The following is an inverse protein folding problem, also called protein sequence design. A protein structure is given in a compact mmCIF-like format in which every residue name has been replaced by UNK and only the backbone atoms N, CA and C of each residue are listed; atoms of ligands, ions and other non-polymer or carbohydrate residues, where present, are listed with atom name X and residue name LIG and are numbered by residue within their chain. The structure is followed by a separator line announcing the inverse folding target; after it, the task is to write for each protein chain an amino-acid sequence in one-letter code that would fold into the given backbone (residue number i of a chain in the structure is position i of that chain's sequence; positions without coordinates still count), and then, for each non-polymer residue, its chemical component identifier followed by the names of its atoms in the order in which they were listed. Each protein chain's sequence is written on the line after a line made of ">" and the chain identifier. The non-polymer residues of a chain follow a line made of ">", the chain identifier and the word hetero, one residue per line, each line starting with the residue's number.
data_IF_155470983299
#
_entry.id   IF_155470983299
#
_cell.length_a   1.000
_cell.length_b   1.000
_cell.length_c   1.000
_cell.angle_alpha   90.00
_cell.angle_beta   90.00
_cell.angle_gamma   90.00
#
_symmetry.space_group_name_H-M   'P 1'
#
loop_
_entity.id
_entity.type
_entity.pdbx_description
1 polymer ?
#
# COMPACT_ATOMS: atom_id res chain seq x y z
N UNK A 1 -11.37 -0.69 -2.27
CA UNK A 1 -10.30 -0.82 -3.19
C UNK A 1 -9.09 -0.54 -2.84
N UNK A 2 -8.02 -1.62 -2.93
CA UNK A 2 -7.38 -1.43 -2.33
C UNK A 2 -6.15 -1.73 -2.85
N UNK A 3 -4.61 -1.17 -3.40
CA UNK A 3 -3.65 -1.87 -3.80
C UNK A 3 -2.46 -1.92 -2.46
N UNK A 4 -1.79 -2.53 -2.69
CA UNK A 4 -0.58 -2.18 -1.30
C UNK A 4 0.73 -3.21 -2.66
N UNK A 5 1.91 -2.36 -2.97
CA UNK A 5 3.06 -2.81 -2.93
C UNK A 5 4.02 -3.10 -2.21
N UNK A 6 4.36 -4.28 -1.30
CA UNK A 6 5.20 -4.53 -0.16
C UNK A 6 6.90 -3.79 -0.83
N UNK A 7 7.22 -2.68 0.35
CA UNK A 7 8.26 -2.39 -0.20
C UNK A 7 9.71 -4.17 1.00
N UNK A 8 10.44 -4.21 -0.18
CA UNK A 8 11.23 -4.80 0.20
C UNK A 8 12.55 -4.11 0.55
N UNK A 9 13.07 -3.87 1.77
CA UNK A 9 14.47 -3.77 2.21
C UNK A 9 15.06 -4.33 2.05
N UNK A 10 16.40 -4.22 1.22
CA UNK A 10 17.79 -4.82 1.10
C UNK A 10 18.56 -4.72 2.66
N UNK A 11 18.81 -6.23 2.82
CA UNK A 11 19.35 -6.47 4.53
C UNK A 11 20.95 -5.50 3.96
N UNK A 12 21.13 -5.12 4.69
CA UNK A 12 22.74 -4.12 4.87
C UNK A 12 23.58 -4.99 5.71
N UNK A 13 24.95 -5.99 5.00
CA UNK A 13 26.00 -6.52 5.88
C UNK A 13 26.66 -5.38 6.34
N UNK A 14 26.54 -6.20 7.34
CA UNK A 14 27.81 -4.96 8.80
C UNK A 14 28.67 -5.73 8.15
N UNK A 15 29.99 -5.42 7.80
CA UNK A 15 31.35 -5.78 8.06
C UNK A 15 32.43 -5.23 8.81
N UNK A 16 32.81 -5.51 10.70
CA UNK A 16 33.15 -4.64 11.11
C UNK A 16 35.18 -4.70 10.86
N UNK A 17 35.79 -4.02 11.27
CA UNK A 17 37.27 -3.28 11.16
C UNK A 17 37.59 -2.37 11.40
N UNK A 18 38.61 -1.87 12.62
CA UNK A 18 39.46 -1.00 12.25
C UNK A 18 39.68 0.40 13.20
N UNK A 19 39.93 0.37 13.96
CA UNK A 19 40.58 2.29 14.19
C UNK A 19 41.59 2.27 13.65
N UNK A 20 42.09 3.58 13.14
CA UNK A 20 42.73 4.35 13.08
C UNK A 20 42.62 6.28 12.52
N UNK A 21 43.26 6.68 13.16
CA UNK A 21 42.53 8.12 13.60
C UNK A 21 44.02 9.11 11.91
N UNK A 22 43.18 9.60 11.51
CA UNK A 22 44.31 10.72 10.58
C UNK A 22 43.66 12.09 10.89
N UNK A 23 44.43 12.52 11.31
CA UNK A 23 44.87 14.15 10.69
C UNK A 23 44.08 14.65 10.13
N UNK A 24 43.35 15.64 10.33
CA UNK A 24 41.87 16.79 9.35
C UNK A 24 42.96 17.45 8.09
N UNK A 25 42.66 18.03 7.28
CA UNK A 25 42.69 18.63 6.18
C UNK A 25 41.53 19.70 6.13
N UNK A 26 41.94 20.91 5.59
CA UNK A 26 41.29 22.08 6.14
C UNK A 26 40.18 21.99 5.26
N UNK A 27 38.95 23.17 6.38
CA UNK A 27 37.60 22.75 5.37
C UNK A 27 37.59 23.73 4.53
N UNK A 28 37.11 22.93 3.31
CA UNK A 28 36.35 23.69 2.33
C UNK A 28 35.05 23.38 2.22
N UNK A 29 34.57 25.19 2.04
CA UNK A 29 33.17 25.38 2.51
C UNK A 29 31.97 24.71 1.40
N UNK A 30 31.28 23.77 1.85
CA UNK A 30 30.32 23.00 0.85
C UNK A 30 29.77 23.62 0.04
N UNK A 31 29.98 23.57 -1.34
CA UNK A 31 28.87 24.23 -2.35
C UNK A 31 27.44 23.25 -1.99
N UNK A 32 26.59 24.32 -2.61
CA UNK A 32 25.19 23.56 -2.35
C UNK A 32 25.09 22.89 -3.33
N UNK A 33 24.18 21.64 -3.34
CA UNK A 33 24.04 20.85 -3.93
C UNK A 33 23.37 21.58 -5.09
N UNK A 34 23.56 21.64 -6.29
CA UNK A 34 22.98 21.57 -7.37
C UNK A 34 22.25 20.79 -7.53
N UNK A 35 20.48 20.74 -7.18
CA UNK A 35 19.72 19.88 -8.00
C UNK A 35 20.12 19.64 -9.29
N UNK A 36 20.19 18.16 -9.73
CA UNK A 36 20.10 18.48 -11.09
C UNK A 36 18.76 18.37 -11.81
N UNK A 37 18.96 19.05 -13.00
CA UNK A 37 17.76 19.29 -13.85
C UNK A 37 16.41 18.12 -13.63
N UNK A 38 15.57 18.02 -13.61
CA UNK A 38 14.70 16.98 -13.52
C UNK A 38 14.09 16.99 -14.60
N UNK A 39 14.70 15.41 -15.50
CA UNK A 39 15.00 15.28 -17.18
C UNK A 39 13.53 14.79 -17.00
N UNK A 40 12.91 14.91 -18.50
CA UNK A 40 11.84 14.73 -18.66
C UNK A 40 11.51 13.62 -18.71
N UNK A 41 12.33 12.71 -18.53
CA UNK A 41 12.49 10.62 -18.33
C UNK A 41 11.59 10.22 -17.10
N UNK A 42 11.07 11.38 -16.61
CA UNK A 42 10.55 10.48 -15.35
C UNK A 42 9.13 11.07 -15.39
N UNK A 43 8.34 11.49 -15.94
CA UNK A 43 7.34 11.60 -16.60
C UNK A 43 6.26 10.51 -17.19
N UNK A 44 6.69 9.37 -17.32
CA UNK A 44 6.34 8.24 -18.15
C UNK A 44 5.90 7.37 -17.04
N UNK A 45 5.65 7.46 -16.00
CA UNK A 45 4.55 6.29 -15.64
C UNK A 45 3.50 5.40 -16.89
N UNK A 46 4.10 4.40 -17.32
CA UNK A 46 3.64 3.46 -18.24
C UNK A 46 2.66 2.51 -17.48
N UNK A 47 1.37 3.10 -17.32
CA UNK A 47 0.27 2.47 -16.13
C UNK A 47 0.19 1.56 -17.66
N UNK A 48 0.94 0.28 -17.64
CA UNK A 48 0.69 -1.33 -18.24
C UNK A 48 -0.96 -1.45 -18.74
N UNK A 49 -1.66 -1.29 -19.26
CA UNK A 49 -2.89 -1.80 -19.35
C UNK A 49 -3.07 -3.36 -19.82
N UNK A 50 -1.67 -4.23 -19.73
CA UNK A 50 -1.57 -5.50 -20.27
C UNK A 50 -2.19 -5.64 -18.72
N UNK A 51 -1.98 -5.78 -17.46
CA UNK A 51 -2.44 -6.06 -16.73
C UNK A 51 -4.28 -6.54 -16.71
N UNK A 52 -4.95 -5.52 -17.15
CA UNK A 52 -6.19 -5.78 -17.59
C UNK A 52 -6.53 -7.12 -18.38
N UNK A 53 -6.11 -6.72 -19.61
CA UNK A 53 -6.12 -7.68 -20.85
C UNK A 53 -5.75 -9.23 -20.78
N UNK A 54 -5.07 -9.56 -20.03
CA UNK A 54 -4.46 -10.73 -19.66
C UNK A 54 -4.74 -11.27 -18.30
N UNK A 55 -5.51 -10.43 -17.10
CA UNK A 55 -6.08 -11.13 -16.32
C UNK A 55 -7.60 -10.69 -16.31
N UNK A 56 -8.13 -10.51 -17.08
CA UNK A 56 -10.05 -10.78 -17.68
C UNK A 56 -10.25 -10.25 -17.01
N UNK A 57 -11.68 -10.15 -16.28
CA UNK A 57 -12.99 -9.19 -15.70
C UNK A 57 -12.61 -9.00 -14.19
N UNK A 58 -11.73 -10.10 -13.69
CA UNK A 58 -11.88 -10.10 -12.31
C UNK A 58 -11.94 -8.88 -11.77
N UNK A 59 -11.87 -8.81 -10.47
CA UNK A 59 -11.51 -7.53 -9.55
C UNK A 59 -10.67 -7.93 -8.74
N UNK A 60 -9.48 -7.38 -9.11
CA UNK A 60 -8.12 -7.43 -8.32
C UNK A 60 -7.96 -6.29 -7.21
N UNK A 61 -8.07 -6.62 -5.83
CA UNK A 61 -7.64 -5.54 -4.94
C UNK A 61 -6.49 -5.08 -4.48
N UNK A 62 -5.36 -6.05 -4.18
CA UNK A 62 -4.20 -5.81 -4.36
C UNK A 62 -3.17 -7.11 -4.79
N UNK A 63 -1.49 -6.11 -4.81
CA UNK A 63 -0.34 -6.98 -5.47
C UNK A 63 0.70 -6.88 -4.34
N UNK A 64 1.51 -7.78 -4.21
CA UNK A 64 2.63 -7.62 -3.55
C UNK A 64 4.41 -8.34 -4.53
N UNK A 65 5.30 -7.08 -4.76
CA UNK A 65 6.34 -8.49 -5.12
C UNK A 65 7.07 -9.04 -4.40
N UNK A 66 7.68 -10.29 -4.55
CA UNK A 66 8.71 -10.90 -3.91
C UNK A 66 9.00 -12.49 -4.01
N UNK A 67 10.02 -12.57 -3.92
CA UNK A 67 10.88 -13.99 -4.49
C UNK A 67 10.67 -13.67 -5.91
N UNK A 68 11.35 -12.49 -6.51
CA UNK A 68 10.99 -12.49 -8.29
C UNK A 68 10.04 -12.50 -8.87
N UNK A 69 8.30 -12.42 -8.39
CA UNK A 69 7.63 -12.56 -8.79
C UNK A 69 6.26 -11.24 -7.86
N UNK A 70 5.96 -10.66 -9.09
CA UNK A 70 4.50 -9.87 -8.44
C UNK A 70 3.68 -11.20 -8.48
N UNK A 71 2.30 -10.60 -7.57
CA UNK A 71 1.48 -11.78 -6.57
C UNK A 71 0.07 -10.81 -7.04
N UNK A 72 -0.85 -10.92 -7.63
CA UNK A 72 -1.78 -10.32 -7.45
C UNK A 72 -3.27 -10.77 -7.07
N UNK A 73 -4.03 -10.41 -6.16
CA UNK A 73 -4.99 -11.53 -5.55
C UNK A 73 -6.37 -10.25 -5.83
N UNK A 74 -7.83 -11.31 -5.27
CA UNK A 74 -8.58 -9.98 -6.05
C UNK A 74 -9.91 -11.19 -5.62
N UNK A 75 -11.24 -10.38 -6.23
CA UNK A 75 -12.41 -10.80 -6.00
C UNK A 75 -12.47 -12.40 -6.36
N UNK A 76 -13.38 -13.39 -5.91
CA UNK A 76 -13.84 -14.59 -6.26
C UNK A 76 -12.94 -15.57 -5.70
N UNK A 77 -11.96 -15.14 -4.81
CA UNK A 77 -10.76 -15.86 -4.56
C UNK A 77 -9.55 -16.02 -5.60
N UNK A 78 -9.78 -15.13 -6.45
CA UNK A 78 -8.86 -15.56 -7.55
C UNK A 78 -7.68 -14.61 -6.94
N UNK A 79 -5.93 -15.28 -7.35
CA UNK A 79 -4.72 -15.08 -7.25
C UNK A 79 -4.21 -15.24 -8.89
N UNK A 80 -2.96 -14.42 -9.35
CA UNK A 80 -2.40 -14.57 -10.75
C UNK A 80 -1.32 -14.00 -10.57
N UNK A 81 -0.39 -14.46 -11.12
CA UNK A 81 1.28 -14.45 -11.04
C UNK A 81 1.85 -13.86 -12.19
N UNK A 82 2.94 -12.78 -12.26
CA UNK A 82 3.77 -12.31 -13.07
C UNK A 82 5.38 -11.96 -12.72
N UNK A 83 6.54 -12.46 -13.46
CA UNK A 83 7.62 -12.55 -13.16
C UNK A 83 8.08 -10.88 -13.94
N UNK A 84 7.48 -10.31 -15.11
CA UNK A 84 7.84 -9.50 -15.44
C UNK A 84 7.05 -7.83 -15.00
N UNK A 85 5.48 -8.36 -14.49
CA UNK A 85 4.95 -7.33 -14.16
C UNK A 85 3.54 -7.37 -15.64
N UNK A 86 4.17 -7.46 -16.48
CA UNK A 86 3.47 -7.53 -18.04
C UNK A 86 2.89 -8.74 -17.95
N UNK A 87 3.22 -9.94 -18.69
CA UNK A 87 3.02 -11.32 -18.65
C UNK A 87 2.09 -12.06 -17.71
N UNK A 88 0.92 -11.93 -17.15
CA UNK A 88 0.01 -12.61 -16.95
C UNK A 88 -0.28 -14.19 -16.05
N UNK A 89 0.15 -14.75 -14.92
CA UNK A 89 -0.70 -16.06 -15.28
C UNK A 89 -2.44 -16.39 -15.52
N UNK A 90 -2.86 -17.13 -15.95
CA UNK A 90 -4.05 -17.68 -16.12
C UNK A 90 -4.91 -17.55 -14.39
N UNK A 91 -5.43 -16.88 -13.86
CA UNK A 91 -6.04 -16.39 -12.35
C UNK A 91 -6.35 -18.04 -12.28
N UNK A 92 -6.69 -18.12 -11.09
CA UNK A 92 -6.53 -19.45 -10.26
C UNK A 92 -7.41 -19.12 -9.16
N UNK A 93 -8.01 -20.00 -8.47
CA UNK A 93 -8.59 -19.36 -6.77
C UNK A 93 -7.65 -19.89 -5.99
N UNK A 94 -7.51 -19.34 -5.06
CA UNK A 94 -6.73 -19.56 -3.77
C UNK A 94 -7.36 -20.81 -3.09
N UNK A 95 -6.40 -22.55 -2.61
CA UNK A 95 -7.58 -23.22 -2.50
C UNK A 95 -9.24 -23.84 -2.57
N UNK A 96 -9.06 -23.17 -3.81
CA UNK A 96 -10.67 -23.61 -4.71
C UNK A 96 -11.78 -22.39 -3.64
N UNK A 97 -11.33 -21.47 -2.99
CA UNK A 97 -12.23 -20.67 -2.43
C UNK A 97 -12.97 -19.36 -3.35
N UNK A 98 -14.23 -18.74 -2.79
CA UNK A 98 -14.89 -17.80 -3.79
C UNK A 98 -14.65 -16.45 -3.10
N UNK A 99 -13.71 -16.45 -1.75
CA UNK A 99 -13.71 -15.47 -0.81
C UNK A 99 -13.12 -14.38 -1.41
N UNK A 100 -13.59 -13.03 -1.43
CA UNK A 100 -12.37 -11.78 -1.85
C UNK A 100 -11.43 -11.62 -0.72
N UNK A 101 -10.47 -11.31 -1.18
CA UNK A 101 -8.87 -11.07 -0.95
C UNK A 101 -8.66 -9.69 -1.07
N UNK A 102 -8.68 -8.49 0.31
CA UNK A 102 -8.27 -7.88 0.01
C UNK A 102 -7.24 -6.82 0.59
N UNK A 103 -6.35 -8.17 0.94
CA UNK A 103 -4.95 -7.10 0.85
C UNK A 103 -3.61 -8.73 0.88
N UNK A 104 -2.43 -7.92 0.38
CA UNK A 104 -1.25 -8.87 0.44
C UNK A 104 0.33 -7.95 0.40
N UNK A 105 0.87 -8.82 1.28
CA UNK A 105 2.15 -8.45 1.47
C UNK A 105 3.25 -9.48 1.21
N UNK A 106 4.30 -9.42 0.98
CA UNK A 106 5.66 -10.03 1.07
C UNK A 106 6.60 -10.07 1.86
N UNK A 107 6.63 -10.61 2.63
CA UNK A 107 7.25 -10.53 4.12
C UNK A 107 8.17 -11.99 5.00
N UNK A 108 9.29 -11.71 5.66
CA UNK A 108 9.72 -12.99 5.79
C UNK A 108 9.93 -14.13 5.09
N UNK A 109 9.99 -13.80 3.89
CA UNK A 109 10.06 -15.37 3.28
C UNK A 109 9.20 -15.95 2.50
N UNK A 110 7.60 -15.07 2.51
CA UNK A 110 6.26 -15.71 2.09
C UNK A 110 5.16 -14.02 1.58
N UNK A 111 4.41 -14.98 1.30
CA UNK A 111 3.32 -14.12 0.13
C UNK A 111 2.31 -14.41 1.64
N UNK A 112 1.54 -13.22 2.60
CA UNK A 112 0.58 -13.31 3.28
C UNK A 112 -0.46 -12.65 2.65
N UNK A 113 -1.78 -13.08 2.48
CA UNK A 113 -3.49 -12.54 1.79
C UNK A 113 -4.05 -12.53 3.04
N UNK A 114 -4.86 -11.54 3.13
CA UNK A 114 -5.77 -11.14 4.34
C UNK A 114 -7.57 -11.27 3.14
N UNK A 115 -8.81 -11.12 3.81
CA UNK A 115 -9.61 -11.33 2.96
C UNK A 115 -11.06 -11.89 3.79
N UNK A 116 -12.32 -12.28 3.09
CA UNK A 116 -13.25 -11.97 3.94
C UNK A 116 -13.39 -13.48 4.52
N UNK A 117 -14.25 -13.33 5.59
CA UNK A 117 -14.75 -14.70 6.55
C UNK A 117 -13.63 -14.63 7.31
N UNK A 118 -12.30 -13.36 7.80
CA UNK A 118 -11.48 -13.68 9.16
C UNK A 118 -10.53 -14.80 8.53
N UNK A 119 -10.55 -15.43 6.91
CA UNK A 119 -9.43 -15.69 6.50
C UNK A 119 -8.40 -15.47 6.08
N UNK A 120 -6.98 -15.80 6.07
CA UNK A 120 -5.58 -15.69 5.63
C UNK A 120 -5.00 -17.06 4.79
N UNK A 121 -4.45 -16.59 3.78
CA UNK A 121 -3.73 -17.55 2.58
C UNK A 121 -2.39 -17.30 2.60
N UNK A 122 -1.58 -18.10 2.99
CA UNK A 122 0.07 -18.26 2.77
C UNK A 122 0.49 -18.61 1.78
N UNK A 123 1.46 -18.17 1.04
CA UNK A 123 2.13 -18.83 0.09
C UNK A 123 3.68 -18.46 0.13
N UNK A 124 4.90 -19.39 0.01
CA UNK A 124 6.39 -19.38 -0.39
C UNK A 124 6.71 -18.98 -1.66
N UNK A 125 5.63 -19.52 -2.51
CA UNK A 125 6.14 -19.03 -4.13
C UNK A 125 5.09 -18.49 -4.55
N UNK A 126 4.15 -18.05 -4.42
CA UNK A 126 3.09 -17.31 -4.98
C UNK A 126 2.07 -18.29 -5.66
N UNK A 127 2.37 -19.08 -5.86
CA UNK A 127 1.44 -20.35 -6.58
C UNK A 127 0.67 -21.04 -5.75
N UNK A 128 1.25 -21.53 -4.68
CA UNK A 128 0.72 -22.86 -4.10
C UNK A 128 0.60 -21.65 -2.79
N UNK A 129 -0.78 -22.17 -2.15
CA UNK A 129 -1.38 -21.33 -0.98
C UNK A 129 -1.98 -22.44 -0.09
N UNK A 130 -1.78 -22.45 1.06
CA UNK A 130 -2.96 -22.74 2.31
C UNK A 130 -3.19 -21.26 2.76
N UNK A 131 -4.55 -22.30 3.21
CA UNK A 131 -5.34 -20.92 3.89
C UNK A 131 -6.05 -21.37 5.59
N UNK A 132 -5.54 -20.30 6.52
CA UNK A 132 -6.14 -20.51 7.60
C UNK A 132 -7.53 -19.74 8.46
N UNK A 133 -7.81 -19.75 9.12
CA UNK A 133 -9.13 -19.00 9.76
C UNK A 133 -8.69 -18.33 11.13
N UNK A 134 -8.40 -17.24 10.97
CA UNK A 134 -7.80 -16.55 11.89
C UNK A 134 -8.69 -16.57 13.93
N UNK A 135 -10.28 -16.86 13.16
CA UNK A 135 -11.24 -16.68 14.05
C UNK A 135 -12.46 -17.68 13.29
N UNK A 136 -12.45 -18.94 13.97
CA UNK A 136 -13.46 -20.00 13.53
C UNK A 136 -14.69 -19.59 13.73
N UNK A 137 -15.23 -19.20 14.84
CA UNK A 137 -16.34 -18.61 14.79
C UNK A 137 -17.29 -17.52 14.07
N UNK A 138 -16.24 -16.85 13.30
CA UNK A 138 -15.99 -15.19 12.78
C UNK A 138 -16.13 -15.43 11.38
N UNK A 139 -17.15 -13.90 10.74
CA UNK A 139 -17.45 -13.89 9.78
C UNK A 139 -17.11 -12.46 9.38
N UNK A 140 -16.42 -11.76 9.78
CA UNK A 140 -15.83 -10.30 9.26
C UNK A 140 -14.77 -10.33 8.49
N UNK A 141 -14.41 -9.17 8.14
CA UNK A 141 -13.55 -9.11 6.75
C UNK A 141 -11.94 -8.12 7.37
N UNK A 142 -11.37 -8.80 7.42
CA UNK A 142 -9.88 -8.65 6.88
C UNK A 142 -9.17 -7.49 6.01
N UNK A 143 -9.10 -6.39 6.34
CA UNK A 143 -9.00 -5.21 4.99
C UNK A 143 -7.45 -5.10 4.34
N UNK A 144 -6.70 -4.94 5.73
CA UNK A 144 -5.44 -4.46 5.17
C UNK A 144 -3.96 -5.67 5.64
N UNK A 145 -2.73 -5.57 5.53
CA UNK A 145 -2.46 -6.56 5.91
C UNK A 145 -0.64 -5.31 6.26
N UNK A 146 -0.15 -5.25 7.28
CA UNK A 146 1.25 -4.79 7.49
C UNK A 146 2.53 -5.73 7.90
N UNK A 147 3.67 -5.62 7.77
CA UNK A 147 4.73 -6.12 8.57
C UNK A 147 5.43 -5.38 8.93
N UNK A 148 6.15 -5.80 10.06
CA UNK A 148 7.17 -4.64 10.97
C UNK A 148 7.24 -5.49 12.40
N UNK A 149 8.65 -5.31 12.84
CA UNK A 149 9.56 -5.81 14.19
C UNK A 149 8.75 -7.05 14.51
N UNK A 150 9.16 -8.04 13.43
CA UNK A 150 9.33 -9.22 13.02
C UNK A 150 7.28 -9.92 13.97
N UNK A 151 6.66 -9.14 13.24
CA UNK A 151 5.42 -9.78 13.14
C UNK A 151 4.34 -9.24 11.79
N UNK A 152 3.32 -10.08 11.54
CA UNK A 152 2.06 -9.36 10.55
C UNK A 152 0.89 -9.11 11.15
N UNK A 153 0.84 -7.69 11.06
CA UNK A 153 -0.57 -7.52 11.63
C UNK A 153 -1.45 -7.10 10.56
N UNK A 154 -3.19 -7.58 10.66
CA UNK A 154 -4.30 -7.59 10.00
C UNK A 154 -4.91 -6.53 10.86
N UNK A 155 -5.91 -5.79 10.17
CA UNK A 155 -6.73 -4.93 10.22
C UNK A 155 -7.75 -5.22 9.52
N UNK A 156 -9.44 -4.94 10.23
CA UNK A 156 -10.23 -4.93 9.15
C UNK A 156 -11.69 -4.61 9.96
N UNK A 157 -12.56 -4.99 9.56
CA UNK A 157 -14.23 -4.84 9.71
C UNK A 157 -14.70 -5.05 11.12
N UNK A 158 -15.35 -3.07 11.61
CA UNK A 158 -15.10 -3.59 13.49
C UNK A 158 -14.30 -2.92 14.16
N UNK A 159 -13.15 -2.50 13.37
CA UNK A 159 -12.15 -2.46 13.66
C UNK A 159 -11.15 -2.95 14.63
N UNK A 160 -11.35 -4.57 14.05
CA UNK A 160 -10.23 -5.51 14.67
C UNK A 160 -9.17 -5.47 14.25
N UNK A 161 -8.18 -6.03 14.96
CA UNK A 161 -6.68 -5.93 15.10
C UNK A 161 -6.23 -7.91 15.28
N UNK A 162 -5.45 -8.19 14.73
CA UNK A 162 -5.04 -9.67 14.81
C UNK A 162 -3.71 -9.45 14.45
N UNK A 163 -2.35 -10.19 15.06
CA UNK A 163 -1.02 -10.42 15.10
C UNK A 163 -0.52 -11.82 14.64
N UNK A 164 0.56 -11.83 14.06
CA UNK A 164 1.05 -13.26 13.99
C UNK A 164 2.62 -13.32 13.74
N UNK A 165 3.27 -14.05 14.39
CA UNK A 165 5.04 -14.11 14.54
C UNK A 165 5.30 -14.70 12.77
N UNK A 166 4.52 -15.67 12.31
CA UNK A 166 4.82 -16.62 11.39
C UNK A 166 3.59 -16.32 10.10
N UNK A 167 2.63 -15.64 9.99
CA UNK A 167 1.53 -15.76 8.99
C UNK A 167 0.59 -16.97 9.23
N UNK A 168 0.83 -17.95 9.86
CA UNK A 168 -0.23 -18.76 10.20
C UNK A 168 -0.72 -19.21 11.23
N UNK A 169 -0.48 -18.47 12.21
CA UNK A 169 -1.06 -18.88 14.11
C UNK A 169 -1.53 -17.41 14.39
N UNK A 170 -2.78 -16.85 14.51
CA UNK A 170 -2.81 -15.22 14.52
C UNK A 170 -3.56 -15.54 16.03
N UNK A 171 -3.02 -14.22 16.52
CA UNK A 171 -3.97 -14.11 17.98
C UNK A 171 -5.02 -13.92 17.92
N UNK A 172 -5.89 -14.15 19.04
CA UNK A 172 -7.82 -13.96 19.20
C UNK A 172 -7.83 -12.23 18.64
N UNK A 173 -8.32 -11.74 18.00
CA UNK A 173 -8.76 -10.69 17.44
C UNK A 173 -8.92 -9.27 18.96
N UNK A 174 -8.63 -8.56 18.33
CA UNK A 174 -8.63 -7.31 19.60
C UNK A 174 -9.68 -5.85 18.71
N UNK A 175 -10.53 -5.27 19.52
CA UNK A 175 -11.18 -4.09 19.00
C UNK A 175 -10.27 -3.42 19.34
N UNK A 176 -9.73 -2.59 18.12
CA UNK A 176 -9.20 -1.05 18.24
C UNK A 176 -10.12 -0.21 18.45
N UNK A 177 -11.25 0.22 17.95
CA UNK A 177 -12.50 0.89 17.63
C UNK A 177 -13.64 0.11 16.90
N UNK A 178 -14.79 -0.19 18.08
CA UNK A 178 -15.86 -0.89 17.84
C UNK A 178 -16.48 -0.40 17.03
N UNK A 179 -16.74 0.76 16.78
CA UNK A 179 -17.29 1.79 16.08
C UNK A 179 -17.14 1.71 14.61
N UNK A 180 -16.08 1.80 13.91
CA UNK A 180 -15.44 1.69 12.52
C UNK A 180 -14.21 0.98 12.27
N UNK A 181 -15.04 0.44 10.86
CA UNK A 181 -14.13 -0.27 10.84
C UNK A 181 -12.81 0.03 9.86
N UNK A 182 -11.28 -0.87 10.43
CA UNK A 182 -10.16 -0.14 10.13
C UNK A 182 -9.79 -0.49 8.23
N UNK A 183 -9.42 0.13 7.50
CA UNK A 183 -9.19 0.24 6.31
C UNK A 183 -7.96 -0.09 5.94
N UNK A 184 -6.94 0.75 6.37
CA UNK A 184 -5.69 0.50 6.38
C UNK A 184 -4.23 0.20 7.09
N UNK A 185 -3.39 -0.14 6.71
CA UNK A 185 -2.03 -0.39 7.64
C UNK A 185 -1.03 -0.21 7.24
N UNK A 186 -0.03 0.80 7.80
CA UNK A 186 1.11 0.36 7.22
C UNK A 186 2.43 0.56 8.38
N UNK A 187 3.47 -0.01 7.85
CA UNK A 187 4.94 0.11 9.23
C UNK A 187 5.99 0.61 8.70
N UNK A 188 6.68 1.53 9.72
CA UNK A 188 7.81 2.11 9.38
C UNK A 188 8.07 3.37 10.71
N UNK A 189 9.32 3.65 10.25
CA UNK A 189 9.86 4.16 11.86
C UNK A 189 9.64 4.02 12.97
N UNK A 190 9.42 2.30 13.36
CA UNK A 190 9.41 1.24 13.84
C UNK A 190 7.94 1.11 14.57
N UNK A 191 7.02 1.79 14.23
CA UNK A 191 5.70 1.51 14.75
C UNK A 191 4.81 1.62 13.04
N UNK A 192 3.62 0.86 13.82
CA UNK A 192 2.82 0.39 12.53
C UNK A 192 1.49 1.78 12.86
N UNK A 193 1.25 2.49 11.73
CA UNK A 193 -0.09 2.98 11.70
C UNK A 193 -1.22 2.49 11.06
N UNK A 194 -3.04 2.61 11.34
CA UNK A 194 -3.58 2.36 10.94
C UNK A 194 -4.97 3.10 10.94
N UNK A 195 -5.33 3.34 9.93
CA UNK A 195 -6.91 4.04 10.29
C UNK A 195 -7.67 3.80 9.38
N UNK A 196 -9.03 4.19 9.30
CA UNK A 196 -10.27 4.06 8.93
C UNK A 196 -11.55 4.74 8.31
N UNK A 197 -12.95 4.36 7.71
CA UNK A 197 -13.68 5.02 7.46
C UNK A 197 -14.42 5.60 8.22
N UNK A 198 -14.49 6.32 7.99
CA UNK A 198 -15.29 7.85 9.39
C UNK A 198 -14.95 7.45 11.18
N UNK A 199 -13.68 6.87 11.38
CA UNK A 199 -13.00 7.10 12.72
C UNK A 199 -12.57 8.34 13.11
N UNK A 200 -12.77 8.35 14.40
CA UNK A 200 -12.14 9.67 14.79
C UNK A 200 -10.87 9.42 15.58
N UNK A 201 -10.57 8.76 14.96
CA UNK A 201 -8.80 8.35 15.72
C UNK A 201 -8.33 7.28 14.37
N UNK A 202 -6.26 7.83 14.76
CA UNK A 202 -5.60 6.90 14.16
C UNK A 202 -5.12 6.12 15.25
N UNK A 203 -4.90 5.37 14.76
CA UNK A 203 -3.82 3.90 16.03
C UNK A 203 -2.70 3.95 15.73
N UNK A 204 -1.62 4.33 16.73
CA UNK A 204 -0.57 4.02 16.72
C UNK A 204 0.33 2.77 17.20
N UNK A 205 0.52 1.80 16.98
CA UNK A 205 1.30 0.69 17.88
C UNK A 205 2.89 0.58 17.61
N UNK A 206 3.89 0.30 18.36
CA UNK A 206 5.13 -0.17 18.26
C UNK A 206 5.47 -1.23 18.50
N UNK A 207 4.30 -2.35 18.79
CA UNK A 207 4.50 -3.96 19.14
C UNK A 207 3.61 -4.48 18.03
N UNK A 208 2.27 -3.35 17.89
CA UNK A 208 1.37 -4.40 16.76
C UNK A 208 0.12 -4.87 17.48
N UNK A 209 0.61 -4.91 19.10
CA UNK A 209 -0.48 -5.62 20.35
C UNK A 209 -1.15 -4.44 20.95
N UNK A 210 -0.28 -2.97 21.18
CA UNK A 210 -1.03 -2.44 21.97
C UNK A 210 -0.91 -1.35 21.10
N UNK A 211 -2.26 -0.78 21.19
CA UNK A 211 -2.54 0.59 20.38
C UNK A 211 -2.85 2.07 21.02
N UNK A 212 -2.23 2.57 20.46
CA UNK A 212 -2.71 4.54 20.84
C UNK A 212 -3.39 5.08 20.37
N UNK A 213 -4.29 5.91 20.62
CA UNK A 213 -5.07 6.79 19.74
C UNK A 213 -5.02 8.27 19.48
N UNK A 214 -5.34 8.34 18.63
CA UNK A 214 -4.49 10.04 18.05
C UNK A 214 -6.11 10.37 17.49
N UNK A 215 -6.29 11.69 17.52
CA UNK A 215 -7.55 12.08 16.97
C UNK A 215 -6.96 12.82 15.65
N UNK A 216 -7.87 12.51 14.31
CA UNK A 216 -7.72 12.86 13.29
C UNK A 216 -7.80 14.07 12.73
N UNK A 217 -7.01 14.61 11.78
CA UNK A 217 -7.26 16.12 11.83
C UNK A 217 -8.92 16.36 11.15
N UNK A 218 -9.57 17.36 11.56
CA UNK A 218 -10.74 17.38 11.00
C UNK A 218 -11.40 17.32 9.55
N UNK A 219 -10.16 17.82 8.35
CA UNK A 219 -10.46 17.40 7.10
C UNK A 219 -10.23 16.02 6.54
N UNK A 220 -10.14 14.99 7.21
CA UNK A 220 -9.51 13.27 7.10
C UNK A 220 -10.78 12.89 7.32
N UNK A 221 -11.97 12.78 6.30
CA UNK A 221 -13.17 11.90 7.25
C UNK A 221 -12.68 10.40 6.63
N UNK A 222 -11.83 10.14 5.73
CA UNK A 222 -11.87 8.52 5.11
C UNK A 222 -10.12 8.74 4.48
N UNK A 223 -9.94 7.60 5.58
CA UNK A 223 -8.13 7.44 5.24
C UNK A 223 -8.50 5.72 4.06
N UNK A 224 -8.42 6.05 2.86
CA UNK A 224 -8.62 4.90 2.10
C UNK A 224 -7.32 4.28 2.07
N UNK A 225 -6.12 4.24 1.44
CA UNK A 225 -4.97 3.96 1.40
C UNK A 225 -3.66 4.27 2.63
N UNK A 226 -2.53 3.75 2.59
CA UNK A 226 -1.65 4.42 3.43
C UNK A 226 -0.44 3.68 3.54
N UNK A 227 0.83 4.49 3.03
CA UNK A 227 2.46 4.18 2.42
C UNK A 227 3.27 4.59 3.79
N UNK A 228 4.28 3.76 3.67
CA UNK A 228 5.37 4.59 4.26
C UNK A 228 6.37 4.50 2.98
N UNK A 229 7.34 5.63 3.09
CA UNK A 229 8.46 5.89 2.32
C UNK A 229 8.96 7.04 2.56
N UNK A 230 10.45 7.10 2.34
CA UNK A 230 11.27 8.21 2.67
C UNK A 230 10.98 8.92 3.97
N UNK A 231 10.89 8.18 4.96
CA UNK A 231 10.84 8.60 6.19
C UNK A 231 9.66 8.97 6.69
N UNK A 232 8.25 9.28 5.98
CA UNK A 232 7.28 9.60 6.07
C UNK A 232 5.94 8.51 6.04
N UNK A 233 5.26 8.21 7.07
CA UNK A 233 3.86 7.75 6.56
C UNK A 233 2.62 8.93 5.47
N UNK A 234 2.45 8.21 4.22
CA UNK A 234 1.07 9.23 3.57
C UNK A 234 -0.10 8.72 3.60
N UNK A 235 -1.25 9.35 3.61
CA UNK A 235 -2.69 8.66 3.54
C UNK A 235 -3.37 9.56 2.67
N UNK A 236 -3.38 8.13 1.52
CA UNK A 236 -4.95 8.98 0.57
C UNK A 236 -6.41 9.29 1.26
N UNK A 237 -7.07 10.22 0.84
CA UNK A 237 -8.06 10.75 1.58
C UNK A 237 -8.83 11.42 0.39
N UNK A 238 -10.61 11.42 0.82
CA UNK A 238 -11.60 12.19 -0.16
C UNK A 238 -10.83 13.74 -0.86
N UNK A 239 -11.53 14.08 -1.29
CA UNK A 239 -11.68 15.36 -1.60
C UNK A 239 -10.63 15.93 -1.93
N UNK A 240 -9.94 15.65 -3.17
CA UNK A 240 -8.36 15.41 -2.75
C UNK A 240 -7.27 15.72 -2.30
N UNK A 241 -7.10 15.38 -0.80
CA UNK A 241 -6.40 15.32 0.20
C UNK A 241 -5.76 14.23 0.55
N UNK A 242 -4.55 14.64 0.76
CA UNK A 242 -3.38 13.42 1.09
C UNK A 242 -2.94 14.28 2.14
N UNK A 243 -2.38 13.42 3.35
CA UNK A 243 -2.10 13.33 4.06
C UNK A 243 -0.70 12.72 4.93
N UNK A 244 0.19 13.50 5.33
CA UNK A 244 1.49 13.20 5.66
C UNK A 244 1.98 13.01 7.35
N UNK A 245 2.64 12.53 7.41
CA UNK A 245 3.29 12.20 9.25
C UNK A 245 4.62 11.65 9.34
N UNK A 246 5.25 12.10 10.36
CA UNK A 246 6.68 11.26 10.36
C UNK A 246 6.34 10.06 11.62
N UNK A 247 5.39 10.45 12.24
CA UNK A 247 5.48 10.01 13.41
C UNK A 247 4.21 9.07 13.21
N UNK A 248 3.46 9.22 12.65
CA UNK A 248 1.78 8.67 12.42
C UNK A 248 0.95 8.93 13.34
N UNK A 249 1.35 10.29 14.49
CA UNK A 249 0.28 11.22 15.30
C UNK A 249 -0.20 11.93 15.08
N UNK A 250 0.93 13.15 14.53
CA UNK A 250 0.76 14.33 14.12
C UNK A 250 0.88 14.48 12.48
N UNK A 251 -0.55 14.87 11.73
CA UNK A 251 -0.78 14.66 10.54
C UNK A 251 -1.02 16.14 9.68
N UNK A 252 -0.13 16.20 8.72
CA UNK A 252 -0.10 17.64 7.77
C UNK A 252 -0.67 17.46 6.55
N UNK A 253 -1.43 18.43 6.15
CA UNK A 253 -3.11 17.84 4.78
C UNK A 253 -2.11 18.78 3.52
N UNK A 254 -2.35 17.98 2.48
CA UNK A 254 -2.24 18.50 1.30
C UNK A 254 -2.99 18.55 0.75
N UNK A 255 -3.46 19.43 -0.24
CA UNK A 255 -4.50 19.49 -1.47
C UNK A 255 -4.24 19.26 -2.53
N UNK A 256 -4.63 18.21 -3.76
CA UNK A 256 -4.03 18.48 -4.75
C UNK A 256 -5.07 19.34 -5.58
N UNK A 257 -5.17 19.73 -6.81
CA UNK A 257 -5.58 20.38 -8.02
C UNK A 257 -6.94 19.10 -8.57
N UNK A 258 -7.37 18.04 -7.87
CA UNK A 258 -8.49 17.38 -8.02
C UNK A 258 -9.68 17.86 -7.45
N UNK A 259 -10.88 17.52 -7.84
CA UNK A 259 -12.33 17.45 -7.00
C UNK A 259 -12.67 16.21 -7.44
N UNK A 260 -11.96 14.96 -6.06
CA UNK A 260 -12.14 13.49 -5.96
C UNK A 260 -11.52 13.14 -4.72
N UNK A 261 -11.50 11.32 -4.66
CA UNK A 261 -10.94 10.99 -4.10
C UNK A 261 -9.84 10.52 -3.94
N UNK A 262 -8.61 10.08 -3.51
CA UNK A 262 -7.42 9.35 -3.70
C UNK A 262 -8.09 8.19 -2.93
N UNK A 263 -8.11 7.32 -3.91
CA UNK A 263 -8.56 6.02 -3.41
C UNK A 263 -7.15 5.15 -2.59
N UNK A 264 -5.88 5.31 -3.30
CA UNK A 264 -4.35 4.70 -2.69
C UNK A 264 -3.50 5.21 -2.97
N UNK A 265 -2.32 4.82 -2.09
CA UNK A 265 -0.89 5.67 -2.21
C UNK A 265 0.21 4.04 -2.00
N UNK A 266 1.03 4.34 -2.73
CA UNK A 266 2.05 3.26 -2.56
C UNK A 266 3.13 4.37 -2.62
N UNK A 267 4.24 3.42 -1.84
CA UNK A 267 5.67 3.94 -2.31
C UNK A 267 6.64 2.98 -3.15
N UNK A 268 7.15 3.31 -4.37
CA UNK A 268 7.94 1.82 -5.11
C UNK A 268 9.48 2.12 -4.78
N UNK A 269 9.72 2.81 -3.83
CA UNK A 269 11.06 2.64 -3.48
C UNK A 269 11.85 4.49 -3.66
N UNK A 270 11.39 5.10 -4.59
CA UNK A 270 11.69 6.09 -4.83
C UNK A 270 10.63 7.38 -4.78
N UNK A 271 8.88 6.94 -5.03
CA UNK A 271 8.20 8.18 -4.77
C UNK A 271 7.12 7.54 -4.73
N UNK A 272 6.25 8.26 -3.81
CA UNK A 272 4.68 8.26 -3.84
C UNK A 272 4.09 8.45 -4.93
N UNK A 273 3.02 7.41 -5.01
CA UNK A 273 2.19 7.47 -6.12
C UNK A 273 0.75 7.19 -5.55
N UNK A 274 -0.22 8.07 -5.49
CA UNK A 274 -1.55 8.16 -5.13
C UNK A 274 -2.55 8.37 -6.38
N UNK A 275 -3.15 7.03 -6.57
CA UNK A 275 -4.16 7.01 -7.46
C UNK A 275 -5.42 7.06 -6.86
N UNK A 276 -6.27 7.59 -8.16
CA UNK A 276 -7.88 8.16 -7.51
C UNK A 276 -8.58 8.10 -8.82
N UNK A 277 -10.05 9.05 -8.47
CA UNK A 277 -11.18 9.10 -9.22
C UNK A 277 -11.26 10.28 -9.07
N UNK A 278 -11.58 11.28 -10.19
CA UNK A 278 -12.19 12.56 -10.01
C UNK A 278 -13.20 13.07 -10.77
N UNK A 279 -14.25 13.65 -10.88
CA UNK A 279 -15.27 14.42 -11.54
C UNK A 279 -14.38 15.15 -13.01
N UNK A 280 -14.47 15.20 -13.98
CA UNK A 280 -14.08 15.70 -15.16
C UNK A 280 -15.14 16.41 -15.96
N UNK A 281 -14.87 17.34 -15.80
CA UNK A 281 -15.74 18.75 -16.71
C UNK A 281 -15.96 18.54 -18.40
N UNK A 282 -14.86 18.13 -18.25
CA UNK A 282 -14.39 18.27 -19.48
C UNK A 282 -15.08 16.76 -20.32
N UNK A 283 -15.50 15.83 -20.07
CA UNK A 283 -15.98 14.70 -20.02
C UNK A 283 -16.60 14.67 -19.80
N UNK A 284 -17.62 15.10 -18.95
CA UNK A 284 -19.06 15.17 -18.02
C UNK A 284 -19.04 13.46 -17.38
N UNK A 285 -17.89 13.05 -16.86
CA UNK A 285 -17.59 11.58 -16.35
C UNK A 285 -16.76 11.80 -15.01
N UNK A 286 -16.58 10.71 -14.30
CA UNK A 286 -15.31 10.46 -13.55
C UNK A 286 -14.31 9.90 -14.40
N UNK A 287 -12.96 9.81 -14.21
CA UNK A 287 -12.06 9.37 -14.44
C UNK A 287 -11.21 8.71 -13.58
N UNK A 288 -9.91 8.06 -14.12
CA UNK A 288 -8.98 7.57 -13.13
C UNK A 288 -7.98 8.70 -13.44
N UNK A 289 -7.20 8.92 -12.02
CA UNK A 289 -6.11 9.76 -11.90
C UNK A 289 -5.42 9.30 -11.31
N UNK A 290 -3.97 10.17 -11.34
CA UNK A 290 -2.42 9.89 -10.76
C UNK A 290 -1.76 10.94 -10.73
N UNK A 291 -1.12 11.23 -9.15
CA UNK A 291 0.00 11.60 -8.89
C UNK A 291 1.25 11.33 -8.53
N UNK A 292 2.29 12.03 -8.29
CA UNK A 292 3.72 11.34 -8.09
C UNK A 292 4.10 12.40 -6.87
N UNK A 293 4.45 12.12 -5.42
CA UNK A 293 5.39 12.97 -4.93
C UNK A 293 6.58 12.54 -4.67
N UNK A 294 7.88 12.86 -4.69
CA UNK A 294 9.28 12.56 -4.21
C UNK A 294 9.06 12.71 -2.56
N UNK A 295 8.80 13.71 -2.01
CA UNK A 295 8.73 13.86 -0.44
C UNK A 295 7.47 13.75 0.04
N UNK A 296 6.27 13.13 -0.33
CA UNK A 296 5.21 12.84 -0.29
C UNK A 296 4.16 14.42 0.40
N UNK A 297 4.93 15.80 0.26
CA UNK A 297 4.77 16.83 0.75
C UNK A 297 3.74 17.67 -0.61
N UNK A 298 5.57 17.46 -1.68
CA UNK A 298 5.00 18.21 -3.23
C UNK A 298 4.47 17.14 -4.18
N UNK A 299 3.33 17.27 -4.46
CA UNK A 299 2.71 16.83 -5.62
C UNK A 299 3.01 17.08 -7.08
N UNK A 300 2.81 16.58 -8.08
CA UNK A 300 2.79 16.81 -9.64
C UNK A 300 1.66 17.12 -10.22
N UNK A 301 1.30 17.75 -10.48
CA UNK A 301 0.27 18.19 -11.26
C UNK A 301 -0.83 16.76 -11.58
N UNK A 302 -2.19 16.62 -11.79
CA UNK A 302 -2.48 15.13 -11.57
C UNK A 302 -2.99 15.37 -13.06
N UNK A 303 -2.81 13.68 -13.16
CA UNK A 303 -3.20 13.38 -14.88
C UNK A 303 -4.07 12.00 -14.75
N UNK A 304 -4.67 12.44 -15.82
CA UNK A 304 -5.48 11.02 -16.43
C UNK A 304 -5.29 10.36 -17.00
N UNK A 305 -5.65 9.11 -16.37
CA UNK A 305 -4.77 7.32 -17.05
C UNK A 305 -5.79 7.31 -17.96
N UNK A 306 -4.88 7.29 -19.19
CA UNK A 306 -5.25 6.77 -20.82
C UNK A 306 -4.72 5.80 -20.47
N UNK A 307 -5.40 5.40 -21.95
CA UNK A 307 -4.64 3.74 -22.44
C UNK A 307 -3.93 3.86 -23.54
N UNK A 308 -2.62 2.68 -24.46
CA UNK A 308 -2.20 3.03 -25.26
C UNK A 308 -2.38 3.07 -26.19
N UNK A 309 -3.74 3.72 -26.69
CA UNK A 309 -4.64 4.72 -27.53
C UNK A 309 -4.36 5.96 -27.06
N UNK A 310 -4.44 6.46 -26.21
CA UNK A 310 -5.03 7.98 -25.52
C UNK A 310 -6.25 7.64 -25.56
N UNK A 311 -7.06 6.76 -25.37
CA UNK A 311 -8.38 6.47 -24.46
C UNK A 311 -8.27 6.98 -23.21
N UNK A 312 -9.33 7.40 -22.32
CA UNK A 312 -9.55 7.81 -21.10
C UNK A 312 -10.11 6.60 -20.14
N UNK A 313 -9.10 5.75 -19.45
CA UNK A 313 -9.72 4.70 -19.04
C UNK A 313 -10.88 4.90 -17.84
N UNK A 314 -12.03 5.02 -17.81
CA UNK A 314 -13.17 5.50 -16.89
C UNK A 314 -13.74 4.01 -16.36
N UNK A 315 -13.85 3.17 -16.85
CA UNK A 315 -14.13 1.60 -15.99
C UNK A 315 -13.00 1.56 -14.82
N UNK A 316 -13.25 2.02 -13.61
CA UNK A 316 -12.57 1.56 -12.53
C UNK A 316 -12.25 -0.08 -12.86
N UNK A 317 -10.53 0.40 -12.99
CA UNK A 317 -10.17 -1.14 -12.74
C UNK A 317 -10.27 -1.47 -11.20
N UNK A 318 -10.85 -2.65 -11.16
CA UNK A 318 -10.77 -3.12 -9.72
C UNK A 318 -9.18 -2.92 -8.87
N UNK A 319 -7.98 -2.19 -9.62
CA UNK A 319 -7.27 -2.37 -9.41
C UNK A 319 -5.89 -1.32 -10.23
N UNK A 320 -5.64 -0.10 -10.17
CA UNK A 320 -4.83 0.36 -10.62
C UNK A 320 -3.96 -0.14 -9.49
N UNK A 321 -2.18 -0.84 -10.74
CA UNK A 321 -1.54 -1.34 -9.92
C UNK A 321 -0.31 -0.43 -10.41
N UNK A 322 0.56 0.20 -9.70
CA UNK A 322 2.35 0.72 -10.15
C UNK A 322 3.06 -0.11 -10.04
N UNK A 323 3.64 -0.92 -11.32
CA UNK A 323 4.51 -1.49 -11.04
C UNK A 323 6.00 -0.57 -10.72
N UNK A 324 7.15 -1.23 -9.93
CA UNK A 324 7.94 -0.51 -9.86
C UNK A 324 8.77 -0.19 -10.56
N UNK A 325 9.69 1.03 -11.09
CA UNK A 325 10.80 0.42 -12.38
C UNK A 325 11.96 0.09 -12.06
N UNK A 326 12.30 -1.20 -12.90
CA UNK A 326 13.38 -1.55 -12.77
C UNK A 326 15.01 -1.06 -12.06
#
# INVERSE_FOLDING_TARGET
>A
MRYVLGCVHPARKMTGGGFDEPVEPPIEKPEEPTTPPLTEDLRTIKIEENIMAVVGTNGWNAIAYGNGKYVAVGANGYVTTSTDGVNWTTPKQIAGSSYTWNGIIYANGKFVVCGQYSYIAVSTDGTNWTTYKVDSSATYNWADIAYGNSKFVVVGSGGRISTSANGTSWTTPKWFDSSHGLLSIAYGNGRFVTMGNGSTYIGVSTDGTTWSKYAVPSSMLIGYGMAFGNGKFVCSSSNGHIFTSNDGQTWTKFTTDVNGNWMDVIYNGEMFIAVGRSWNDSYSKYVNTITTSIDGETWTPTEIVKDENGGIITTVPSGIIAVPAK
#
